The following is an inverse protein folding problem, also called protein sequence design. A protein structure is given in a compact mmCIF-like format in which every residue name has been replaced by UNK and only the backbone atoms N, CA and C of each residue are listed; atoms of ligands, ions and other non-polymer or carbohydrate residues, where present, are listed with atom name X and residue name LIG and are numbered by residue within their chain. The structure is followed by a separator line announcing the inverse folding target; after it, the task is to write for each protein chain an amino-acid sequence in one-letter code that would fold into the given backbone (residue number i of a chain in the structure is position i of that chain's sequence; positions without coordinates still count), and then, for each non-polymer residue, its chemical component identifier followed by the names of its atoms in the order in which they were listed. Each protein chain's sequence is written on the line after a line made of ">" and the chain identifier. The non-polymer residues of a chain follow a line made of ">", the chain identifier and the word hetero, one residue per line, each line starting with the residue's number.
data_IF_441674835502
#
_entry.id   IF_441674835502
#
_cell.length_a   1.000
_cell.length_b   1.000
_cell.length_c   1.000
_cell.angle_alpha   90.00
_cell.angle_beta   90.00
_cell.angle_gamma   90.00
#
_symmetry.space_group_name_H-M   'P 1'
#
loop_
_entity.id
_entity.type
_entity.pdbx_description
1 polymer ?
#
# COMPACT_ATOMS: atom_id res chain seq x y z
N UNK A 1 -2.28 22.14 -10.28
CA UNK A 1 -1.25 21.54 -10.44
C UNK A 1 -2.32 19.68 -11.17
N UNK A 2 -1.96 19.38 -12.38
CA UNK A 2 -2.71 18.44 -13.15
C UNK A 2 -2.21 16.78 -12.88
N UNK A 3 -3.16 16.23 -12.27
CA UNK A 3 -2.64 14.57 -11.94
C UNK A 3 -1.90 13.99 -12.85
N UNK A 4 -0.89 13.49 -13.01
CA UNK A 4 -0.46 12.54 -14.23
C UNK A 4 -1.40 11.48 -14.83
N UNK A 5 -1.67 11.60 -16.46
CA UNK A 5 -2.09 10.32 -16.83
C UNK A 5 -2.04 9.26 -16.34
N UNK A 6 -2.76 8.17 -16.52
CA UNK A 6 -2.65 6.67 -16.20
C UNK A 6 -1.28 6.34 -16.91
N UNK A 7 -1.16 6.55 -18.54
CA UNK A 7 0.03 6.47 -19.07
C UNK A 7 0.98 6.90 -18.44
N UNK A 8 1.30 7.80 -17.90
CA UNK A 8 2.43 8.78 -17.05
C UNK A 8 2.25 7.85 -15.66
N UNK A 9 1.50 7.81 -14.67
CA UNK A 9 1.27 6.95 -13.84
C UNK A 9 2.34 5.59 -14.15
N UNK A 10 1.93 4.79 -15.28
CA UNK A 10 2.06 3.26 -15.66
C UNK A 10 3.88 3.53 -15.79
N UNK A 11 4.26 4.43 -16.31
CA UNK A 11 6.20 5.43 -16.17
C UNK A 11 6.66 5.19 -14.52
N UNK A 12 6.16 6.20 -13.61
CA UNK A 12 6.20 6.23 -12.31
C UNK A 12 6.74 5.13 -11.88
N UNK A 13 5.60 3.86 -11.63
CA UNK A 13 5.50 2.42 -11.48
C UNK A 13 5.04 2.97 -10.02
N UNK A 14 4.40 1.16 -9.28
CA UNK A 14 3.92 1.00 -8.55
C UNK A 14 4.95 0.96 -7.14
N UNK A 15 4.33 1.96 -6.07
CA UNK A 15 5.60 2.03 -4.80
C UNK A 15 5.94 0.28 -4.59
N UNK A 16 6.93 0.57 -3.94
CA UNK A 16 7.82 -1.17 -3.48
C UNK A 16 7.29 -0.94 -1.76
N UNK A 17 7.19 0.14 -1.21
CA UNK A 17 7.02 0.40 0.20
C UNK A 17 5.59 0.97 0.63
N UNK A 18 4.93 0.46 1.74
CA UNK A 18 3.20 0.74 1.57
C UNK A 18 3.66 0.76 2.97
N UNK A 19 3.59 1.99 3.66
CA UNK A 19 3.06 2.22 5.40
C UNK A 19 1.47 2.44 5.46
N UNK A 20 1.09 1.50 6.20
CA UNK A 20 -0.78 1.51 6.21
C UNK A 20 -0.99 1.88 7.81
N UNK A 21 -2.51 2.54 7.09
CA UNK A 21 -2.85 3.09 9.16
C UNK A 21 -3.79 2.20 9.54
N UNK A 22 -4.00 2.28 10.70
CA UNK A 22 -5.00 2.00 11.39
C UNK A 22 -5.89 2.86 12.01
N UNK A 23 -7.24 2.46 12.34
CA UNK A 23 -7.34 3.44 13.40
C UNK A 23 -7.40 4.24 14.67
N UNK A 24 -5.79 3.51 14.83
CA UNK A 24 -5.25 3.47 16.33
C UNK A 24 -4.32 4.24 16.29
N UNK A 25 -3.86 4.70 14.36
CA UNK A 25 -2.94 5.20 13.89
C UNK A 25 -3.18 6.55 13.73
N UNK A 26 -4.50 6.93 13.19
CA UNK A 26 -4.53 8.01 12.52
C UNK A 26 -5.15 9.04 13.46
N UNK A 27 -5.63 8.10 15.09
CA UNK A 27 -6.08 9.23 16.03
C UNK A 27 -5.09 9.66 16.69
N UNK A 28 -3.55 9.15 16.59
CA UNK A 28 -2.27 10.10 17.30
C UNK A 28 -2.21 11.23 17.03
N UNK A 29 -1.68 12.27 17.72
CA UNK A 29 -1.81 13.53 18.03
C UNK A 29 -0.73 14.18 16.79
N UNK A 30 0.17 13.66 16.93
CA UNK A 30 1.38 13.61 15.82
C UNK A 30 0.78 12.84 14.57
N UNK A 31 -0.16 12.25 13.89
CA UNK A 31 -0.30 11.42 12.50
C UNK A 31 0.19 12.14 11.29
N UNK A 32 -0.10 13.20 11.38
CA UNK A 32 -0.25 14.18 10.60
C UNK A 32 1.64 14.87 9.44
N UNK A 33 2.18 14.94 10.82
CA UNK A 33 3.56 15.39 10.69
C UNK A 33 4.47 14.22 10.41
N UNK A 34 4.09 12.60 11.17
CA UNK A 34 4.56 11.50 11.00
C UNK A 34 4.52 10.80 9.83
N UNK A 35 3.17 11.05 9.15
CA UNK A 35 2.79 10.42 8.06
C UNK A 35 3.65 11.02 6.85
N UNK A 36 3.51 12.88 7.25
CA UNK A 36 4.49 13.68 5.92
C UNK A 36 5.83 13.08 5.78
N UNK A 37 6.53 13.37 7.24
CA UNK A 37 8.01 12.71 7.26
C UNK A 37 7.99 11.28 6.59
N UNK A 38 7.20 10.15 6.93
CA UNK A 38 7.24 8.65 6.38
C UNK A 38 7.28 9.20 4.81
N UNK A 39 6.18 10.30 4.14
CA UNK A 39 6.19 10.18 2.84
C UNK A 39 7.27 11.18 2.10
N UNK A 40 7.69 11.56 3.03
CA UNK A 40 9.02 12.15 2.38
C UNK A 40 10.09 11.25 2.37
N UNK A 41 10.46 10.57 2.84
CA UNK A 41 11.49 10.09 3.09
C UNK A 41 11.52 9.01 2.38
N UNK A 42 10.03 8.15 1.83
CA UNK A 42 9.82 7.09 0.93
C UNK A 42 9.90 7.55 -0.63
N UNK A 43 9.61 8.91 -0.78
CA UNK A 43 9.69 9.79 -2.43
C UNK A 43 8.46 8.65 -2.61
N UNK A 44 8.69 8.89 -4.44
CA UNK A 44 8.27 8.24 -5.54
C UNK A 44 8.27 6.69 -5.07
N UNK A 45 9.49 6.27 -4.55
CA UNK A 45 9.14 4.10 -4.01
C UNK A 45 8.14 4.25 -3.07
N UNK A 46 7.62 5.48 -2.19
CA UNK A 46 6.52 4.81 -1.22
C UNK A 46 5.30 5.60 -1.38
N UNK A 47 4.45 4.25 -0.61
CA UNK A 47 2.81 4.92 -0.80
C UNK A 47 2.74 4.92 0.65
N UNK A 48 1.72 6.16 0.76
CA UNK A 48 1.13 6.06 2.45
C UNK A 48 -0.32 5.36 2.18
N UNK A 49 -0.94 4.39 2.77
CA UNK A 49 -2.52 4.41 2.86
C UNK A 49 -3.14 4.73 3.91
N UNK A 50 -4.11 5.46 3.76
CA UNK A 50 -5.01 6.12 3.95
C UNK A 50 -6.09 4.87 4.49
N UNK A 51 -5.68 4.54 5.71
CA UNK A 51 -7.11 2.81 6.14
C UNK A 51 -7.88 3.27 7.82
N UNK A 52 -9.08 4.13 7.70
CA UNK A 52 -9.24 4.06 8.55
C UNK A 52 -11.17 3.64 8.71
N UNK A 53 -11.60 3.11 9.38
CA UNK A 53 -13.04 2.45 9.40
C UNK A 53 -14.07 3.18 10.55
N UNK A 54 -13.14 3.97 11.08
CA UNK A 54 -14.20 4.44 12.32
C UNK A 54 -13.98 5.88 12.19
N UNK A 55 -13.73 6.38 11.45
CA UNK A 55 -14.00 7.99 11.15
C UNK A 55 -15.17 8.21 10.68
N UNK A 56 -15.57 9.33 10.85
CA UNK A 56 -16.48 9.95 9.83
C UNK A 56 -16.14 10.10 8.79
N UNK A 57 -17.39 10.35 7.52
CA UNK A 57 -16.45 10.52 6.22
C UNK A 57 -15.97 12.13 6.47
N UNK A 58 -16.41 13.44 6.60
CA UNK A 58 -15.62 14.91 7.04
C UNK A 58 -14.30 14.29 7.44
N UNK A 59 -14.24 14.03 8.55
CA UNK A 59 -12.42 13.54 9.11
C UNK A 59 -11.59 13.25 8.56
N UNK A 60 -11.87 11.74 7.64
CA UNK A 60 -11.30 10.90 6.53
C UNK A 60 -10.95 12.02 5.44
N UNK A 61 -12.25 12.88 4.89
CA UNK A 61 -11.80 13.58 3.68
C UNK A 61 -10.43 14.36 3.87
N UNK A 62 -11.08 15.48 5.45
CA UNK A 62 -9.99 16.06 5.72
C UNK A 62 -8.75 15.59 5.68
N UNK A 63 -8.30 14.54 6.62
CA UNK A 63 -6.94 13.74 6.78
C UNK A 63 -6.50 13.42 5.23
N UNK A 64 -7.31 12.85 4.07
CA UNK A 64 -6.82 12.85 2.94
C UNK A 64 -6.13 14.18 1.90
N UNK A 65 -7.22 15.08 2.05
CA UNK A 65 -6.64 16.56 1.56
C UNK A 65 -5.45 16.70 2.51
N UNK A 66 -5.07 16.90 3.58
CA UNK A 66 -3.95 16.88 4.32
C UNK A 66 -2.55 16.36 3.26
N UNK A 67 -3.14 15.15 3.35
CA UNK A 67 -1.71 13.84 2.87
C UNK A 67 -1.61 14.25 1.45
N UNK A 68 -2.65 14.37 0.21
CA UNK A 68 -2.41 15.18 -0.80
C UNK A 68 -1.36 16.10 -1.17
N UNK A 69 -1.46 17.37 -0.46
CA UNK A 69 -0.38 18.28 -0.42
C UNK A 69 0.93 17.37 -0.30
N UNK A 70 0.81 16.52 1.07
CA UNK A 70 2.48 15.93 0.96
C UNK A 70 2.91 15.06 -0.24
N UNK A 71 1.76 14.39 -0.88
CA UNK A 71 1.78 13.73 -2.30
C UNK A 71 2.73 14.81 -2.93
N UNK A 72 2.45 15.77 -3.24
CA UNK A 72 2.62 16.33 -3.89
C UNK A 72 4.07 17.11 -4.20
N UNK A 73 4.80 17.26 -2.54
CA UNK A 73 5.54 17.59 -2.19
C UNK A 73 6.70 16.66 -2.39
N UNK A 74 6.35 15.63 -2.20
CA UNK A 74 6.99 14.77 -2.33
C UNK A 74 7.16 13.75 -2.96
N UNK A 75 6.89 14.07 -3.87
CA UNK A 75 6.04 12.36 -4.88
C UNK A 75 5.79 11.22 -4.23
N UNK A 76 5.60 10.93 -3.28
CA UNK A 76 5.13 9.58 -2.27
C UNK A 76 3.48 9.81 -2.69
N UNK A 77 3.08 8.45 -2.84
CA UNK A 77 1.86 7.68 -3.27
C UNK A 77 0.54 8.15 -1.99
N UNK A 78 -0.27 9.31 -2.19
CA UNK A 78 -1.79 8.84 -1.44
C UNK A 78 -2.04 7.84 -1.42
N UNK A 79 -2.73 6.54 -1.35
CA UNK A 79 -3.84 5.61 -2.01
C UNK A 79 -4.57 5.87 -0.51
N UNK A 80 -5.99 5.82 -0.86
CA UNK A 80 -7.73 5.76 0.39
C UNK A 80 -7.87 4.59 0.17
N UNK A 81 -8.05 4.09 1.14
CA UNK A 81 -8.36 2.47 1.07
C UNK A 81 -10.44 2.71 1.43
N UNK A 82 -11.10 1.91 0.35
CA UNK A 82 -12.19 1.71 0.23
C UNK A 82 -13.26 2.73 0.18
N UNK A 83 -12.69 3.70 -0.15
CA UNK A 83 -13.57 4.99 -0.19
C UNK A 83 -13.19 5.64 -1.54
N UNK A 84 -13.03 5.51 -3.04
CA UNK A 84 -12.65 6.15 -4.13
C UNK A 84 -13.55 7.50 -4.05
N UNK A 85 -14.53 8.08 -3.69
CA UNK A 85 -15.05 9.44 -3.66
C UNK A 85 -13.97 10.23 -2.75
N UNK A 86 -13.69 10.00 -1.69
CA UNK A 86 -12.65 10.71 -0.91
C UNK A 86 -11.66 10.61 -1.57
N UNK A 87 -10.85 9.28 -2.48
CA UNK A 87 -9.74 9.76 -3.17
C UNK A 87 -9.77 10.44 -4.64
N UNK A 88 -10.97 10.61 -5.19
CA UNK A 88 -10.94 11.64 -6.25
C UNK A 88 -11.06 12.79 -5.33
N UNK A 89 -11.90 13.10 -4.77
CA UNK A 89 -12.19 14.62 -4.02
C UNK A 89 -10.55 15.04 -3.42
N UNK A 90 -10.01 14.32 -3.22
CA UNK A 90 -8.51 14.60 -2.53
C UNK A 90 -7.53 14.66 -3.56
N UNK A 91 -8.06 13.98 -4.33
CA UNK A 91 -6.67 14.05 -5.22
C UNK A 91 -5.48 13.28 -5.09
N UNK A 92 -5.78 12.02 -4.57
CA UNK A 92 -5.17 10.77 -4.48
C UNK A 92 -4.68 10.48 -5.09
N UNK A 93 -3.41 9.47 -5.59
CA UNK A 93 -3.03 8.93 -6.59
C UNK A 93 -4.10 7.33 -6.71
N UNK A 94 -4.36 7.42 -5.82
CA UNK A 94 -4.85 5.55 -5.88
C UNK A 94 -5.82 5.26 -4.95
N UNK A 95 -6.22 4.01 -5.07
CA UNK A 95 -7.50 4.13 -3.63
C UNK A 95 -6.94 2.37 -4.04
N UNK A 96 -7.30 1.85 -2.69
CA UNK A 96 -7.14 0.31 -2.36
C UNK A 96 -8.30 -0.34 -2.45
N UNK A 97 -9.10 -1.15 -2.63
CA UNK A 97 -9.79 -1.64 -2.71
C UNK A 97 -10.21 -3.41 -1.63
N UNK A 98 -10.71 -3.68 -0.84
CA UNK A 98 -11.08 -4.63 0.39
C UNK A 98 -12.23 -5.32 0.05
N UNK A 99 -12.54 -6.17 0.25
CA UNK A 99 -13.56 -7.19 0.52
C UNK A 99 -15.18 -6.23 0.64
N UNK A 100 -14.73 -4.86 1.41
CA UNK A 100 -15.80 -4.18 1.47
C UNK A 100 -16.12 -3.29 0.50
N UNK A 101 -15.83 -3.01 -0.16
CA UNK A 101 -15.23 -1.70 -1.35
C UNK A 101 -16.57 -2.37 -2.50
N UNK A 102 -16.53 -1.70 -3.37
CA UNK A 102 -17.35 -1.93 -4.32
C UNK A 102 -16.36 -2.44 -5.48
N UNK A 103 -17.13 -4.01 -6.34
CA UNK A 103 -16.03 -4.25 -7.45
C UNK A 103 -14.98 -3.65 -8.03
N UNK A 104 -14.12 -4.06 -8.09
CA UNK A 104 -12.88 -2.90 -9.23
C UNK A 104 -13.40 -3.07 -10.21
N UNK A 105 -14.22 -3.80 -11.14
CA UNK A 105 -14.95 -3.91 -12.23
C UNK A 105 -15.66 -2.14 -12.12
N UNK A 106 -16.21 -1.76 -11.19
CA UNK A 106 -16.74 -1.00 -11.19
C UNK A 106 -16.14 0.22 -10.37
N UNK A 107 -15.18 0.20 -9.57
CA UNK A 107 -14.69 1.05 -9.10
C UNK A 107 -13.72 1.96 -10.56
N UNK A 108 -13.44 0.64 -11.36
CA UNK A 108 -12.43 1.37 -12.59
C UNK A 108 -13.68 2.15 -13.58
N UNK A 109 -15.05 1.76 -13.61
CA UNK A 109 -16.17 2.74 -14.37
C UNK A 109 -16.05 4.33 -13.92
N UNK A 110 -15.91 4.44 -12.21
CA UNK A 110 -16.39 5.80 -11.84
C UNK A 110 -14.60 6.29 -11.94
N UNK A 111 -14.07 5.46 -11.68
CA UNK A 111 -12.51 6.24 -11.71
C UNK A 111 -11.77 5.76 -12.63
N UNK A 112 -11.84 6.15 -13.74
CA UNK A 112 -10.72 5.45 -15.27
C UNK A 112 -9.45 6.07 -15.10
N UNK A 113 -9.40 6.92 -14.55
CA UNK A 113 -8.13 7.51 -14.06
C UNK A 113 -6.97 6.72 -12.88
N UNK A 114 -7.55 6.70 -11.96
CA UNK A 114 -7.16 6.52 -10.97
C UNK A 114 -6.89 5.54 -10.70
N UNK A 115 -5.48 5.08 -10.09
CA UNK A 115 -5.02 3.85 -9.92
C UNK A 115 -5.55 2.99 -8.80
N UNK A 116 -5.66 1.62 -9.00
CA UNK A 116 -6.58 0.73 -8.60
C UNK A 116 -5.89 -0.41 -7.68
N UNK A 117 -5.40 -0.59 -6.35
CA UNK A 117 -5.00 -1.60 -5.66
C UNK A 117 -6.59 -2.47 -5.40
N UNK A 118 -6.16 -3.79 -5.40
CA UNK A 118 -7.63 -5.09 -4.67
C UNK A 118 -6.42 -5.51 -3.54
N UNK A 119 -6.90 -5.90 -2.64
CA UNK A 119 -6.95 -6.74 -1.59
C UNK A 119 -7.42 -8.07 -1.91
N UNK A 120 -6.44 -9.60 -1.75
CA UNK A 120 -6.46 -10.90 -2.54
C UNK A 120 -6.38 -11.85 -0.94
N UNK A 121 -6.99 -12.88 -1.42
CA UNK A 121 -6.71 -13.98 -0.63
C UNK A 121 -6.33 -15.20 -1.00
N UNK A 122 -6.30 -15.28 -2.61
CA UNK A 122 -6.07 -16.46 -2.87
C UNK A 122 -5.58 -16.12 -4.62
N UNK A 123 -4.98 -16.99 -5.22
CA UNK A 123 -4.60 -16.41 -6.56
C UNK A 123 -6.19 -16.93 -7.50
N UNK A 124 -7.00 -17.31 -7.37
CA UNK A 124 -8.25 -16.49 -7.96
C UNK A 124 -8.45 -15.52 -7.70
N UNK A 125 -8.71 -15.04 -6.35
CA UNK A 125 -9.10 -13.77 -6.70
C UNK A 125 -8.22 -12.57 -6.82
N UNK A 126 -7.02 -13.08 -7.02
CA UNK A 126 -6.07 -12.04 -7.99
C UNK A 126 -6.14 -12.34 -9.47
N UNK A 127 -6.65 -13.20 -9.82
CA UNK A 127 -6.60 -13.59 -11.67
C UNK A 127 -8.53 -12.27 -11.95
N UNK A 128 -9.49 -12.92 -11.08
CA UNK A 128 -10.59 -11.96 -11.21
C UNK A 128 -10.28 -10.29 -11.23
N UNK A 129 -9.63 -10.20 -9.94
CA UNK A 129 -8.77 -8.76 -9.96
C UNK A 129 -8.20 -7.95 -10.88
N UNK A 130 -7.32 -8.83 -11.11
CA UNK A 130 -6.32 -8.12 -12.84
C UNK A 130 -7.57 -7.59 -13.57
N UNK A 131 -8.33 -9.05 -13.94
CA UNK A 131 -8.98 -8.91 -15.19
C UNK A 131 -10.36 -7.87 -15.25
N UNK A 132 -10.63 -7.51 -13.68
CA UNK A 132 -11.41 -6.27 -13.62
C UNK A 132 -10.66 -4.86 -13.50
N UNK A 133 -9.24 -5.00 -13.88
CA UNK A 133 -8.63 -4.08 -14.00
C UNK A 133 -7.66 -3.32 -12.82
N UNK A 134 -7.52 -4.02 -11.83
CA UNK A 134 -6.24 -3.44 -10.98
C UNK A 134 -4.97 -3.54 -11.48
N UNK A 135 -4.45 -2.33 -10.91
CA UNK A 135 -3.13 -1.95 -10.95
C UNK A 135 -2.06 -2.31 -10.55
N UNK A 136 -2.68 -2.48 -9.09
CA UNK A 136 -1.46 -3.91 -8.21
C UNK A 136 -2.51 -4.72 -7.56
N UNK A 137 -2.41 -5.71 -6.39
CA UNK A 137 -2.64 -6.71 -5.79
C UNK A 137 -1.59 -6.51 -4.43
N UNK A 138 -2.92 -6.63 -3.19
CA UNK A 138 -2.12 -6.51 -1.96
C UNK A 138 -2.52 -7.64 -1.42
N UNK A 139 -1.47 -8.86 -1.30
CA UNK A 139 -2.10 -10.30 -1.15
C UNK A 139 -1.33 -10.37 0.48
N UNK A 140 -2.98 -10.56 1.20
CA UNK A 140 -3.05 -10.44 2.55
C UNK A 140 -2.23 -11.94 3.09
N UNK A 141 -1.42 -12.20 3.83
CA UNK A 141 -1.34 -13.42 4.39
C UNK A 141 -2.69 -13.63 5.47
N UNK A 142 -2.96 -14.90 5.43
CA UNK A 142 -4.19 -14.87 6.49
C UNK A 142 -3.12 -15.17 7.87
N UNK A 143 -3.35 -13.95 8.73
CA UNK A 143 -2.97 -13.91 10.16
C UNK A 143 -3.35 -14.72 11.25
N UNK A 144 -3.20 -16.21 10.92
CA UNK A 144 -3.43 -17.15 11.97
C UNK A 144 -3.49 -16.55 13.44
N UNK A 145 -4.78 -16.35 13.74
CA UNK A 145 -5.33 -15.66 15.07
C UNK A 145 -4.94 -17.02 16.29
N UNK A 146 -3.54 -16.52 16.88
CA UNK A 146 -2.57 -17.28 17.77
C UNK A 146 -1.17 -17.46 17.46
N UNK A 147 -0.82 -16.72 16.15
CA UNK A 147 0.81 -16.67 16.19
C UNK A 147 1.44 -16.27 17.37
N UNK A 148 2.44 -16.79 17.78
CA UNK A 148 3.64 -16.17 18.66
C UNK A 148 4.47 -15.28 17.46
N UNK A 149 5.29 -14.18 18.58
CA UNK A 149 6.50 -13.85 17.80
C UNK A 149 7.67 -14.27 17.42
N UNK A 150 7.76 -15.73 17.64
CA UNK A 150 8.54 -16.57 17.41
C UNK A 150 8.09 -17.76 15.75
N UNK A 151 6.87 -17.53 15.44
CA UNK A 151 6.65 -18.31 14.11
C UNK A 151 7.41 -17.39 12.80
N UNK A 152 8.43 -18.49 12.37
CA UNK A 152 8.86 -17.58 11.17
C UNK A 152 8.22 -17.24 10.10
N UNK A 153 8.56 -16.03 9.64
CA UNK A 153 7.51 -15.82 8.38
C UNK A 153 7.43 -16.57 7.44
N UNK A 154 5.98 -17.14 7.25
CA UNK A 154 6.29 -17.66 6.12
C UNK A 154 5.36 -17.21 5.04
N UNK A 155 5.57 -16.95 3.55
CA UNK A 155 4.99 -16.43 2.36
C UNK A 155 3.77 -18.01 2.17
N UNK A 156 2.80 -17.56 2.50
CA UNK A 156 1.91 -18.58 1.69
C UNK A 156 2.26 -18.89 0.12
N UNK A 157 2.32 -20.26 -0.44
CA UNK A 157 2.57 -20.46 -1.41
C UNK A 157 1.88 -19.55 -2.17
N UNK A 158 0.74 -19.53 -2.33
CA UNK A 158 -0.22 -19.21 -3.31
C UNK A 158 0.03 -17.50 -3.75
N UNK A 159 0.90 -17.07 -2.87
CA UNK A 159 1.12 -15.94 -2.98
C UNK A 159 2.31 -15.37 -4.04
N UNK A 160 3.17 -16.18 -3.69
CA UNK A 160 4.62 -16.97 -4.77
C UNK A 160 3.83 -17.00 -5.92
N UNK A 161 2.81 -18.16 -6.21
CA UNK A 161 2.46 -18.68 -7.46
C UNK A 161 1.72 -17.17 -8.22
N UNK A 162 1.15 -16.73 -7.69
CA UNK A 162 0.32 -15.32 -8.14
C UNK A 162 1.22 -14.44 -8.47
N UNK A 163 2.65 -14.19 -7.70
CA UNK A 163 3.40 -13.02 -7.90
C UNK A 163 4.17 -13.77 -9.27
N UNK A 164 4.15 -15.02 -9.61
CA UNK A 164 5.09 -15.15 -10.10
C UNK A 164 4.26 -15.70 -11.72
N UNK A 165 2.47 -15.27 -11.71
CA UNK A 165 1.92 -15.69 -12.73
C UNK A 165 1.30 -14.45 -13.76
N UNK A 166 1.78 -13.45 -13.19
CA UNK A 166 1.14 -12.07 -13.55
C UNK A 166 2.17 -10.76 -13.56
N UNK A 167 2.02 -9.88 -14.44
CA UNK A 167 3.08 -8.76 -14.56
C UNK A 167 2.43 -7.47 -13.88
N UNK A 168 1.02 -7.83 -13.16
CA UNK A 168 0.87 -6.77 -12.08
C UNK A 168 1.29 -7.12 -10.69
N UNK A 169 2.23 -5.82 -10.47
CA UNK A 169 2.72 -5.72 -9.06
C UNK A 169 1.65 -6.70 -7.91
N UNK A 170 2.48 -7.56 -7.55
CA UNK A 170 2.23 -7.74 -6.03
C UNK A 170 2.77 -7.18 -5.27
N UNK A 171 2.02 -7.09 -4.29
CA UNK A 171 2.75 -6.65 -2.54
C UNK A 171 1.99 -7.53 -1.46
N UNK A 172 3.01 -7.66 -0.68
CA UNK A 172 3.06 -8.55 0.39
C UNK A 172 2.35 -8.01 1.68
N UNK A 173 1.54 -7.84 2.57
CA UNK A 173 1.28 -7.47 3.87
C UNK A 173 0.48 -8.92 5.02
N UNK A 174 1.50 -8.50 5.90
CA UNK A 174 1.13 -9.37 6.97
C UNK A 174 2.37 -9.54 7.78
N UNK A 175 2.79 -9.28 8.74
CA UNK A 175 4.09 -9.69 9.73
C UNK A 175 5.03 -9.17 8.81
N UNK A 176 5.41 -8.69 7.76
CA UNK A 176 6.42 -8.55 6.93
C UNK A 176 7.63 -7.53 8.27
N UNK A 177 8.67 -7.90 8.00
CA UNK A 177 9.94 -7.74 8.41
C UNK A 177 11.27 -7.00 7.48
N UNK A 178 11.83 -6.62 8.35
CA UNK A 178 13.07 -5.21 7.53
C UNK A 178 14.49 -7.01 6.43
N UNK A 179 14.16 -8.05 7.38
CA UNK A 179 15.40 -8.74 6.91
C UNK A 179 13.91 -10.14 6.13
N UNK A 180 13.05 -9.85 5.89
CA UNK A 180 12.15 -10.35 5.31
C UNK A 180 12.29 -9.92 3.27
N UNK A 181 13.09 -8.44 3.40
CA UNK A 181 12.86 -7.93 2.00
C UNK A 181 13.46 -8.69 1.08
N UNK A 182 14.63 -9.28 0.91
CA UNK A 182 15.56 -10.36 0.13
C UNK A 182 14.65 -10.96 -0.43
N UNK A 183 13.99 -12.39 0.49
CA UNK A 183 13.18 -13.45 0.53
C UNK A 183 12.37 -13.03 -0.47
N UNK A 184 11.76 -12.24 -0.50
CA UNK A 184 9.85 -11.52 -1.05
C UNK A 184 10.16 -11.43 -2.33
N UNK A 185 11.37 -10.43 -2.60
CA UNK A 185 12.02 -9.80 -4.03
C UNK A 185 12.55 -11.73 -4.78
N UNK A 186 13.02 -12.29 -4.73
CA UNK A 186 13.26 -13.15 -4.54
C UNK A 186 12.13 -14.26 -5.15
N UNK A 187 11.17 -14.08 -5.04
CA UNK A 187 9.92 -14.95 -4.91
C UNK A 187 9.40 -14.03 -5.84
N UNK A 188 9.36 -13.36 -6.17
CA UNK A 188 9.26 -12.39 -7.57
C UNK A 188 8.26 -11.29 -6.82
N UNK A 189 8.04 -10.98 -5.37
CA UNK A 189 7.05 -9.71 -4.90
C UNK A 189 7.38 -8.37 -5.16
N UNK A 190 6.47 -7.65 -5.71
CA UNK A 190 6.93 -6.13 -5.75
C UNK A 190 7.16 -5.38 -4.47
N UNK A 191 6.53 -5.34 -3.88
CA UNK A 191 6.52 -4.84 -2.78
C UNK A 191 6.03 -5.17 -1.69
N UNK A 192 6.06 -4.59 -0.44
CA UNK A 192 5.89 -4.78 0.84
C UNK A 192 4.86 -3.86 1.26
N UNK A 193 3.65 -4.32 2.58
CA UNK A 193 2.93 -3.61 3.28
C UNK A 193 3.23 -3.18 4.24
N UNK A 194 3.59 -2.39 5.44
CA UNK A 194 4.11 -3.02 6.44
C UNK A 194 2.98 -1.40 7.58
N UNK A 195 2.22 -2.11 8.92
CA UNK A 195 1.65 -1.38 9.41
C UNK A 195 2.67 -1.05 10.52
N UNK A 196 2.87 -1.75 11.96
CA UNK A 196 3.54 -1.84 13.12
C UNK A 196 4.84 -1.74 12.95
N UNK A 197 5.53 -2.09 12.05
CA UNK A 197 7.03 -2.17 12.08
C UNK A 197 7.39 -0.52 11.48
N UNK A 198 6.56 -0.47 10.70
CA UNK A 198 6.81 1.32 10.74
C UNK A 198 6.65 2.39 12.00
N UNK A 199 4.85 2.17 12.21
CA UNK A 199 3.97 3.13 12.92
C UNK A 199 4.46 3.02 14.60
N UNK A 200 4.59 1.93 15.17
CA UNK A 200 5.15 1.44 16.29
C UNK A 200 6.76 1.42 16.16
N UNK A 201 7.41 2.01 15.79
CA UNK A 201 8.81 1.78 15.58
C UNK A 201 9.35 3.26 16.39
N UNK A 202 10.36 3.91 17.64
CA UNK A 202 10.70 5.15 18.50
C UNK A 202 10.61 5.78 17.18
N UNK A 203 11.38 5.71 15.93
CA UNK A 203 11.48 7.13 14.87
C UNK A 203 10.62 6.07 13.09
N UNK A 204 9.72 6.67 13.37
CA UNK A 204 8.63 5.91 12.26
C UNK A 204 9.71 6.31 10.65
N UNK A 205 10.04 7.45 10.58
CA UNK A 205 11.22 8.13 9.46
C UNK A 205 12.20 7.39 9.40
N UNK A 206 12.76 6.68 10.05
CA UNK A 206 14.13 5.88 9.97
C UNK A 206 13.69 4.64 9.81
N UNK A 207 12.64 4.07 10.00
CA UNK A 207 12.10 2.81 9.66
C UNK A 207 11.52 2.85 8.73
N UNK A 208 10.48 3.62 7.96
CA UNK A 208 10.28 3.60 6.75
C UNK A 208 11.73 3.99 5.92
N UNK A 209 12.86 4.37 5.87
CA UNK A 209 14.12 4.31 5.26
C UNK A 209 14.25 3.45 4.95
N UNK A 210 14.57 2.30 6.48
CA UNK A 210 15.70 1.26 6.37
C UNK A 210 14.54 0.17 5.75
N UNK A 211 13.21 0.21 5.76
CA UNK A 211 12.41 -0.84 4.91
C UNK A 211 12.53 -0.70 3.27
N UNK A 212 12.49 0.91 3.29
CA UNK A 212 12.93 0.99 1.58
C UNK A 212 14.21 0.38 0.99
N UNK A 213 15.87 0.58 2.03
CA UNK A 213 16.70 0.61 2.39
C UNK A 213 17.08 -0.97 1.77
N UNK A 214 16.42 -1.74 2.48
CA UNK A 214 16.56 -3.45 2.17
C UNK A 214 15.65 -3.50 1.36
N UNK A 215 14.36 -2.84 0.86
CA UNK A 215 13.88 -3.37 -0.59
C UNK A 215 14.81 -3.19 -1.75
N UNK A 216 15.45 -2.13 -1.63
CA UNK A 216 16.13 -1.62 -2.65
C UNK A 216 17.75 -2.58 -2.99
N UNK A 217 18.37 -3.17 -1.69
CA UNK A 217 19.63 -3.49 -1.59
C UNK A 217 19.64 -4.62 -2.60
N UNK A 218 19.66 -4.39 -4.03
CA UNK A 218 19.97 -5.47 -4.78
C UNK A 218 21.96 -6.03 -4.84
N UNK A 219 22.06 -7.05 -3.78
CA UNK A 219 23.10 -7.40 -3.90
C UNK A 219 23.86 -7.56 -4.86
N UNK A 220 25.18 -6.59 -5.24
CA UNK A 220 26.07 -6.96 -6.65
C UNK A 220 26.40 -8.27 -5.99
N UNK A 221 25.96 -9.29 -6.89
CA UNK A 221 26.64 -10.42 -7.07
C UNK A 221 27.79 -10.31 -7.93
#
# INVERSE_FOLDING_TARGET
>A
MTLPSVAEMRTIGVPVVHAVTTDEIVSRPDFIDTACAIMRVLGPRGALHLRASRLTGARFQSLAEGLAAAQGLTGGWLIVNDRIDIALAAGARGAQLTSRSIATSDARKVAPTLAIGASVHDVEEGRISIAAGADWLVAAQASSAGRTKHDAFRIEGWVRTLARSTSVPVIAIGGVQIDHARALREMGIHGIAVIRGIWDASNAEQAASDYLSAYDDVGVL
#
